data_IF_854964052023
#
_entry.id   IF_854964052023
#
_cell.length_a   1.000
_cell.length_b   1.000
_cell.length_c   1.000
_cell.angle_alpha   90.00
_cell.angle_beta   90.00
_cell.angle_gamma   90.00
#
_symmetry.space_group_name_H-M   'P 1'
#
loop_
_entity.id
_entity.type
_entity.pdbx_description
1 polymer ?
#
# COMPACT_ATOMS: atom_id res chain seq x y z
N UNK A 1 -7.92 -3.54 52.53
CA UNK A 1 -7.50 -2.18 52.07
C UNK A 1 -7.59 -2.06 50.18
N UNK A 2 -8.78 -0.89 50.07
CA UNK A 2 -8.91 -0.72 48.31
C UNK A 2 -7.72 -0.96 47.60
N UNK A 3 -7.60 -1.51 47.14
CA UNK A 3 -6.58 -1.26 45.58
C UNK A 3 -6.49 -0.24 45.01
N UNK A 4 -4.89 0.52 44.50
CA UNK A 4 -4.94 1.99 43.96
C UNK A 4 -4.30 1.73 43.04
N UNK A 5 -4.19 2.56 41.72
CA UNK A 5 -3.68 2.55 40.64
C UNK A 5 -3.13 3.97 40.40
N UNK A 6 -2.14 4.20 39.45
CA UNK A 6 -1.40 5.23 39.25
C UNK A 6 -1.92 5.23 37.66
N UNK A 7 -2.60 6.58 37.56
CA UNK A 7 -2.46 7.01 36.37
C UNK A 7 -2.01 8.42 36.12
N UNK A 8 -1.79 8.79 34.31
CA UNK A 8 -1.63 10.03 34.04
C UNK A 8 -2.52 10.50 33.80
N UNK A 9 -2.98 12.39 34.18
CA UNK A 9 -3.89 12.53 33.94
C UNK A 9 -3.88 14.07 33.39
N UNK A 10 -4.27 14.62 32.88
CA UNK A 10 -4.43 15.91 32.82
C UNK A 10 -5.56 17.12 32.94
N UNK A 11 -5.45 17.89 33.74
CA UNK A 11 -6.38 18.61 34.42
C UNK A 11 -6.99 19.99 33.15
N UNK A 12 -6.46 20.49 32.33
CA UNK A 12 -6.63 20.94 31.26
C UNK A 12 -6.83 20.72 30.65
N UNK A 13 -7.66 21.49 29.14
CA UNK A 13 -7.65 21.55 27.99
C UNK A 13 -6.24 22.11 27.20
N UNK A 14 -5.67 21.88 26.00
CA UNK A 14 -4.96 22.46 25.41
C UNK A 14 -3.66 22.01 25.75
N UNK A 15 -2.69 22.61 25.90
CA UNK A 15 -0.95 22.38 25.54
C UNK A 15 -0.71 22.59 27.06
N UNK A 16 -0.22 21.38 27.67
CA UNK A 16 0.41 21.43 29.00
C UNK A 16 0.72 20.30 29.78
N UNK A 17 1.65 20.23 30.64
CA UNK A 17 2.06 19.20 31.86
C UNK A 17 0.71 18.14 32.14
N UNK A 18 1.32 16.60 32.23
CA UNK A 18 0.68 15.36 32.73
C UNK A 18 1.24 15.30 33.74
N UNK A 19 0.41 15.07 35.32
CA UNK A 19 0.84 14.43 36.36
C UNK A 19 0.72 13.01 36.58
N UNK A 20 1.06 12.45 37.14
CA UNK A 20 0.58 11.17 37.75
C UNK A 20 0.31 11.19 39.03
N UNK A 21 -0.94 10.43 39.55
CA UNK A 21 -1.88 11.03 40.57
C UNK A 21 -2.34 9.21 40.78
N UNK A 22 -2.61 8.64 42.28
CA UNK A 22 -3.46 8.05 42.62
C UNK A 22 -4.39 7.85 42.78
N UNK A 23 -5.65 6.76 42.27
CA UNK A 23 -6.66 6.58 42.12
C UNK A 23 -7.36 5.37 42.56
N UNK A 24 -8.52 4.96 43.51
CA UNK A 24 -8.82 4.02 43.47
C UNK A 24 -8.87 3.04 42.29
N UNK A 25 -8.99 1.47 42.47
CA UNK A 25 -8.89 1.19 41.17
C UNK A 25 -10.05 0.44 40.58
N UNK A 26 -10.93 1.13 39.40
CA UNK A 26 -12.11 1.16 39.03
C UNK A 26 -12.89 -0.33 39.01
N UNK A 27 -14.42 -0.12 39.51
CA UNK A 27 -15.34 -1.15 39.33
C UNK A 27 -15.50 -1.75 38.12
N UNK A 28 -15.38 -2.58 37.43
CA UNK A 28 -15.74 -3.75 36.27
C UNK A 28 -17.67 -3.75 36.54
N UNK A 29 -17.79 -3.37 35.54
CA UNK A 29 -19.46 -3.84 35.45
C UNK A 29 -18.89 -5.19 34.83
N UNK A 30 -20.71 -5.79 34.88
CA UNK A 30 -20.84 -7.37 34.36
C UNK A 30 -20.33 -7.73 32.50
N UNK A 31 -20.63 -7.00 31.83
CA UNK A 31 -19.70 -6.71 31.00
C UNK A 31 -18.10 -6.92 30.51
N UNK A 32 -17.89 -5.74 31.68
CA UNK A 32 -16.57 -5.05 31.14
C UNK A 32 -15.03 -6.23 32.17
N UNK A 33 -13.86 -6.14 31.33
CA UNK A 33 -13.05 -6.79 31.12
C UNK A 33 -11.64 -5.84 32.10
N UNK A 34 -11.07 -5.90 33.40
CA UNK A 34 -9.85 -5.42 33.52
C UNK A 34 -8.53 -5.25 33.28
N UNK A 35 -7.99 -4.78 32.88
CA UNK A 35 -6.69 -4.98 31.82
C UNK A 35 -5.57 -4.56 32.73
N UNK A 36 -4.72 -5.35 33.01
CA UNK A 36 -3.80 -4.70 33.87
C UNK A 36 -2.31 -4.43 32.28
N UNK A 37 -2.46 -3.12 32.39
CA UNK A 37 -1.61 -2.21 31.63
C UNK A 37 0.18 -2.77 31.72
N UNK A 38 0.68 -3.64 30.84
CA UNK A 38 1.91 -3.91 30.70
C UNK A 38 3.47 -2.58 30.16
N UNK A 39 2.49 -2.24 29.07
CA UNK A 39 3.30 -1.06 28.40
C UNK A 39 2.35 0.01 27.63
N UNK A 40 2.25 1.27 27.17
CA UNK A 40 1.56 2.25 26.99
C UNK A 40 2.39 2.79 25.80
N UNK A 41 2.11 3.02 24.33
CA UNK A 41 2.84 3.91 23.72
C UNK A 41 2.55 5.27 23.55
N UNK A 42 3.62 6.31 23.56
CA UNK A 42 4.00 7.76 23.32
C UNK A 42 3.60 7.80 21.86
N UNK A 43 2.00 8.54 21.72
CA UNK A 43 1.94 9.64 20.29
C UNK A 43 2.60 11.05 20.43
N UNK A 44 3.14 11.48 19.70
CA UNK A 44 3.82 12.78 19.40
C UNK A 44 2.10 14.18 18.90
N UNK A 45 1.63 14.89 19.42
CA UNK A 45 0.35 16.09 18.46
C UNK A 45 0.68 16.73 17.91
N UNK A 46 1.01 16.14 16.20
CA UNK A 46 1.43 17.55 15.42
C UNK A 46 -0.70 17.46 14.92
N UNK A 47 -1.01 18.57 14.75
CA UNK A 47 -2.42 19.00 14.28
C UNK A 47 -3.57 17.64 14.62
N UNK A 48 -4.41 18.47 15.31
CA UNK A 48 -5.67 17.71 15.85
C UNK A 48 -6.48 17.13 14.43
N UNK A 49 -6.42 15.45 15.02
CA UNK A 49 -7.53 14.73 13.99
C UNK A 49 -8.70 14.32 14.60
N UNK A 50 -9.56 14.79 14.16
CA UNK A 50 -11.02 14.09 14.93
C UNK A 50 -10.99 12.86 15.47
N UNK A 51 -11.35 13.24 16.74
CA UNK A 51 -11.36 11.67 17.66
C UNK A 51 -12.88 11.50 17.13
N UNK A 52 -12.81 10.59 16.08
CA UNK A 52 -13.84 9.90 15.95
C UNK A 52 -13.03 8.53 14.98
N UNK A 53 -11.97 7.24 16.37
CA UNK A 53 -11.34 6.59 16.60
C UNK A 53 -12.53 5.25 16.86
N UNK A 54 -13.90 5.41 16.81
CA UNK A 54 -14.54 4.40 16.52
C UNK A 54 -14.97 3.28 15.44
N UNK A 55 -13.77 3.81 14.31
CA UNK A 55 -13.16 2.71 13.88
C UNK A 55 -12.44 1.31 14.31
N UNK A 56 -13.29 0.82 15.25
CA UNK A 56 -12.56 -0.44 15.72
C UNK A 56 -12.11 -1.24 14.49
N UNK A 57 -10.94 -1.89 14.67
CA UNK A 57 -10.74 -3.23 13.68
C UNK A 57 -11.57 -4.42 13.42
N UNK A 58 -12.95 -4.06 13.21
CA UNK A 58 -14.58 -4.72 13.42
C UNK A 58 -14.00 -5.87 11.49
N UNK A 59 -13.18 -5.22 10.65
CA UNK A 59 -12.95 -6.14 9.71
C UNK A 59 -12.66 -7.52 9.46
N UNK A 60 -12.04 -7.74 10.83
CA UNK A 60 -11.07 -9.11 11.51
C UNK A 60 -11.20 -9.28 12.89
N UNK A 61 -12.58 -9.04 13.56
CA UNK A 61 -13.03 -9.43 14.88
C UNK A 61 -14.50 -9.29 15.18
N UNK A 62 -14.98 -10.52 14.09
CA UNK A 62 -16.27 -11.39 14.87
C UNK A 62 -16.18 -12.75 15.45
N UNK A 63 -16.39 -13.27 16.22
CA UNK A 63 -16.55 -14.46 17.19
C UNK A 63 -15.56 -15.36 17.09
N UNK A 64 -15.13 -15.81 18.52
CA UNK A 64 -14.24 -16.86 19.13
C UNK A 64 -12.69 -16.90 18.39
N UNK A 65 -11.93 -16.22 18.96
CA UNK A 65 -10.13 -16.84 18.91
C UNK A 65 -9.40 -17.35 18.24
N UNK A 66 -10.09 -18.18 16.98
CA UNK A 66 -9.86 -19.29 16.48
C UNK A 66 -9.93 -19.00 14.88
N UNK A 67 -9.96 -17.90 14.07
CA UNK A 67 -10.61 -17.91 12.71
C UNK A 67 -9.81 -17.07 11.89
N UNK A 68 -8.71 -16.24 12.48
CA UNK A 68 -7.82 -15.25 11.59
C UNK A 68 -6.70 -15.96 10.60
N UNK A 69 -6.36 -17.38 11.18
CA UNK A 69 -5.46 -17.60 10.58
C UNK A 69 -5.83 -18.03 8.31
N UNK A 70 -7.15 -18.51 8.27
CA UNK A 70 -7.24 -18.93 7.18
C UNK A 70 -7.86 -17.98 6.02
N UNK A 71 -7.74 -16.31 6.22
CA UNK A 71 -7.97 -15.00 5.20
C UNK A 71 -6.95 -15.32 4.18
N UNK A 72 -7.04 -15.21 3.35
CA UNK A 72 -5.99 -15.05 2.06
C UNK A 72 -6.48 -13.79 1.04
N UNK A 73 -5.43 -13.13 1.04
CA UNK A 73 -5.85 -12.05 0.15
C UNK A 73 -5.73 -12.33 -1.34
N UNK A 74 -6.16 -12.16 -2.60
CA UNK A 74 -6.04 -12.70 -3.59
C UNK A 74 -6.39 -11.53 -4.66
N UNK A 75 -5.13 -11.49 -5.26
CA UNK A 75 -4.98 -10.27 -6.62
C UNK A 75 -5.17 -10.97 -8.19
N UNK A 76 -6.57 -9.83 -8.47
CA UNK A 76 -7.34 -10.36 -9.75
C UNK A 76 -6.90 -9.51 -10.90
N UNK A 77 -5.37 -9.32 -11.41
CA UNK A 77 -5.23 -8.33 -12.11
C UNK A 77 -5.12 -8.35 -13.68
N UNK A 78 -6.92 -8.05 -14.43
CA UNK A 78 -7.39 -8.48 -15.37
C UNK A 78 -7.31 -6.76 -16.62
N UNK A 79 -7.42 -5.77 -15.32
CA UNK A 79 -6.70 -4.58 -16.13
C UNK A 79 -5.43 -3.98 -16.39
N UNK A 80 -4.49 -5.00 -15.70
CA UNK A 80 -3.28 -5.32 -14.68
C UNK A 80 -3.03 -4.39 -13.71
N UNK A 81 -1.87 -3.56 -13.20
CA UNK A 81 -1.76 -3.44 -12.23
C UNK A 81 -0.90 -2.15 -11.82
N UNK A 82 -0.91 -0.95 -11.09
CA UNK A 82 -0.28 0.05 -10.88
C UNK A 82 -0.16 0.18 -9.13
N UNK A 83 0.73 1.12 -9.15
CA UNK A 83 0.79 1.36 -7.55
C UNK A 83 -0.15 2.33 -6.97
N UNK A 84 -0.99 3.04 -7.87
CA UNK A 84 -1.64 3.86 -7.18
C UNK A 84 -3.42 2.66 -7.46
N UNK A 85 -3.31 1.95 -8.24
CA UNK A 85 -4.37 1.14 -8.23
C UNK A 85 -4.17 -0.26 -7.10
N UNK A 86 -3.18 -0.47 -6.50
CA UNK A 86 -2.80 -1.27 -6.02
C UNK A 86 -3.19 -0.41 -4.58
N UNK A 87 -2.55 0.64 -3.92
CA UNK A 87 -2.97 1.58 -2.88
C UNK A 87 -4.45 1.76 -2.98
N UNK A 88 -5.30 2.12 -3.67
CA UNK A 88 -6.52 2.39 -4.19
C UNK A 88 -7.65 0.98 -3.91
N UNK A 89 -7.22 -0.31 -4.30
CA UNK A 89 -7.61 -1.50 -4.15
C UNK A 89 -7.76 -1.75 -2.53
N UNK A 90 -6.90 -1.70 -1.75
CA UNK A 90 -6.94 -1.96 -0.48
C UNK A 90 -6.92 -0.94 0.57
N UNK A 91 -7.52 0.40 0.15
CA UNK A 91 -8.37 1.67 0.79
C UNK A 91 -9.95 0.92 0.20
N UNK A 92 -10.03 0.50 -0.78
CA UNK A 92 -11.49 -0.57 -1.07
C UNK A 92 -11.95 -1.40 0.06
N UNK A 93 -10.80 -2.20 0.13
CA UNK A 93 -11.00 -3.21 0.82
C UNK A 93 -11.26 -2.72 2.90
N UNK A 94 -10.98 -1.63 2.69
CA UNK A 94 -11.68 -0.77 3.93
C UNK A 94 -10.62 -0.57 4.88
N UNK A 95 -9.49 -0.21 4.20
CA UNK A 95 -7.94 0.32 4.73
C UNK A 95 -8.26 1.41 5.40
N UNK A 96 -7.80 2.60 5.92
CA UNK A 96 -7.91 3.69 6.66
C UNK A 96 -7.35 4.71 5.47
N UNK A 97 -8.58 5.31 4.58
CA UNK A 97 -7.36 6.22 3.70
C UNK A 97 -6.94 7.46 4.23
N UNK A 98 -6.70 8.46 5.53
CA UNK A 98 -6.21 9.03 5.87
C UNK A 98 -5.21 8.76 6.47
N UNK A 99 -4.58 7.45 7.10
CA UNK A 99 -3.69 7.01 7.96
C UNK A 99 -3.10 6.70 6.56
N UNK A 100 -3.27 5.87 5.16
CA UNK A 100 -2.64 5.67 4.02
C UNK A 100 -1.92 7.02 3.41
N UNK A 101 -3.17 8.08 3.13
CA UNK A 101 -2.74 8.98 2.94
C UNK A 101 -1.65 9.74 3.53
N UNK A 102 -1.82 9.87 4.84
CA UNK A 102 -0.70 10.60 5.82
C UNK A 102 0.94 9.80 5.85
N UNK A 103 1.34 8.57 5.55
CA UNK A 103 2.22 7.74 5.20
C UNK A 103 3.15 8.12 4.11
N UNK A 104 1.60 7.83 3.01
CA UNK A 104 2.22 8.50 1.42
C UNK A 104 3.06 9.92 1.53
N UNK A 105 2.03 11.45 2.26
CA UNK A 105 2.53 12.45 2.22
C UNK A 105 3.95 12.20 3.21
N UNK A 106 3.85 11.44 4.32
CA UNK A 106 5.00 11.23 4.86
C UNK A 106 6.48 11.13 4.32
N UNK A 107 6.07 9.82 3.45
CA UNK A 107 7.69 9.81 2.95
C UNK A 107 7.70 10.81 1.48
N UNK A 108 7.22 11.52 0.46
CA UNK A 108 7.09 11.55 0.12
C UNK A 108 7.92 13.54 0.29
N UNK A 109 7.62 13.90 1.40
CA UNK A 109 8.06 14.96 2.60
C UNK A 109 9.88 15.17 2.40
N UNK A 110 10.34 13.87 2.26
CA UNK A 110 11.56 13.43 2.32
C UNK A 110 12.42 14.18 0.85
N UNK A 111 11.37 14.19 -0.42
CA UNK A 111 11.97 14.40 -1.42
C UNK A 111 11.70 15.89 -2.37
N UNK A 112 10.16 16.08 -1.41
CA UNK A 112 9.46 17.49 -2.10
C UNK A 112 8.59 17.72 -1.43
N UNK A 113 7.63 18.74 -1.91
CA UNK A 113 6.29 18.68 -1.39
C UNK A 113 5.39 17.45 -2.38
N UNK A 114 4.52 16.95 -1.14
CA UNK A 114 3.53 15.61 -1.86
C UNK A 114 2.18 15.89 -1.23
N UNK A 115 1.32 15.88 -2.11
CA UNK A 115 -0.20 15.65 -1.38
C UNK A 115 -0.92 14.52 -2.38
N UNK A 116 -1.49 14.04 -1.60
CA UNK A 116 -2.01 12.64 -1.78
C UNK A 116 -3.62 13.23 -1.36
N UNK A 117 -4.15 12.88 -2.83
CA UNK A 117 -6.26 12.12 -2.66
C UNK A 117 -6.64 11.10 -2.92
N UNK A 118 -7.13 10.38 -1.94
CA UNK A 118 -7.72 9.01 -1.83
C UNK A 118 -9.16 9.65 -2.01
N UNK A 119 -10.40 8.87 -2.95
CA UNK A 119 -11.71 9.27 -2.77
C UNK A 119 -12.43 7.90 -4.02
N UNK A 120 -13.46 8.23 -3.76
CA UNK A 120 -14.28 7.12 -4.38
C UNK A 120 -14.43 7.56 -5.84
N UNK A 121 -14.34 6.61 -6.66
CA UNK A 121 -14.38 7.13 -8.42
C UNK A 121 -14.75 5.67 -9.21
N UNK A 122 -15.67 6.34 -10.06
CA UNK A 122 -16.31 4.65 -11.25
C UNK A 122 -15.48 5.09 -12.10
N UNK A 123 -15.36 3.57 -12.67
CA UNK A 123 -14.72 3.04 -14.11
C UNK A 123 -15.60 2.37 -14.65
N UNK A 124 -16.48 3.27 -15.62
CA UNK A 124 -17.86 2.64 -15.95
C UNK A 124 -18.63 1.97 -14.72
N UNK A 125 -18.96 0.80 -15.17
CA UNK A 125 -20.29 0.42 -13.85
C UNK A 125 -19.53 -0.29 -12.43
N UNK A 126 -18.53 0.15 -12.52
CA UNK A 126 -17.34 -0.56 -11.57
C UNK A 126 -16.98 0.69 -10.17
N UNK A 127 -17.76 0.76 -9.08
CA UNK A 127 -17.06 1.56 -8.36
C UNK A 127 -15.87 0.99 -7.33
N UNK A 128 -14.97 2.17 -7.53
CA UNK A 128 -13.52 1.82 -7.16
C UNK A 128 -12.90 3.29 -6.20
N UNK A 129 -12.07 2.79 -5.88
CA UNK A 129 -11.52 4.14 -5.29
C UNK A 129 -9.84 4.36 -5.88
N UNK A 130 -9.85 5.82 -5.95
CA UNK A 130 -8.86 6.34 -7.05
C UNK A 130 -7.85 7.65 -6.30
N UNK A 131 -6.56 7.04 -6.78
CA UNK A 131 -5.23 7.41 -5.63
C UNK A 131 -4.92 8.60 -6.85
N UNK A 132 -5.10 10.00 -6.37
CA UNK A 132 -4.06 10.91 -7.52
C UNK A 132 -2.98 11.19 -6.23
N UNK A 133 -1.73 11.43 -6.46
CA UNK A 133 -0.65 11.93 -6.12
C UNK A 133 -0.16 13.21 -7.13
N UNK A 134 0.00 14.11 -6.09
CA UNK A 134 0.48 15.71 -6.69
C UNK A 134 2.13 15.68 -6.05
N UNK A 135 3.01 16.19 -7.06
CA UNK A 135 4.03 15.98 -6.30
C UNK A 135 4.86 17.39 -6.77
N UNK A 136 5.68 18.41 -6.21
CA UNK A 136 6.78 19.12 -6.50
C UNK A 136 8.39 19.02 -5.52
N UNK A 137 9.03 17.99 -7.01
CA UNK A 137 10.70 17.95 -6.25
C UNK A 137 10.78 19.12 -5.80
N UNK A 138 11.70 18.57 -4.60
CA UNK A 138 13.30 19.55 -4.18
C UNK A 138 13.96 19.81 -5.16
N UNK A 139 14.58 21.34 -4.79
CA UNK A 139 15.32 21.59 -6.15
C UNK A 139 16.92 21.22 -5.93
N UNK A 140 17.23 20.45 -4.91
CA UNK A 140 18.43 19.57 -4.93
C UNK A 140 18.34 18.07 -5.70
N UNK A 141 17.23 17.80 -6.33
CA UNK A 141 17.42 16.23 -6.72
C UNK A 141 17.11 15.59 -6.49
N UNK A 142 16.35 14.36 -7.08
CA UNK A 142 16.04 13.12 -6.82
C UNK A 142 16.65 11.79 -7.20
N UNK A 143 17.71 11.09 -6.34
CA UNK A 143 18.39 10.11 -6.83
C UNK A 143 17.97 8.48 -5.52
N UNK A 144 18.38 7.88 -6.15
CA UNK A 144 18.54 6.31 -5.76
C UNK A 144 18.82 6.07 -4.34
N UNK A 145 20.12 7.12 -3.48
CA UNK A 145 20.13 7.57 -2.69
C UNK A 145 19.26 7.72 -1.57
N UNK A 146 19.06 9.10 -2.07
CA UNK A 146 18.02 9.73 -1.45
C UNK A 146 16.62 8.68 -1.02
N UNK A 147 16.54 8.27 -2.18
CA UNK A 147 15.09 7.58 -2.08
C UNK A 147 14.88 6.45 -0.87
N UNK A 148 16.41 5.68 -1.11
CA UNK A 148 16.64 4.70 -0.24
C UNK A 148 16.84 5.26 1.49
N UNK A 149 17.03 6.36 1.43
CA UNK A 149 17.30 7.22 2.77
C UNK A 149 15.67 7.43 3.07
N UNK A 150 15.12 8.35 2.10
CA UNK A 150 13.86 8.19 2.21
C UNK A 150 12.96 7.17 2.83
N UNK A 151 12.91 6.18 2.37
CA UNK A 151 12.29 4.77 2.65
C UNK A 151 12.90 4.42 3.89
N UNK A 152 13.78 4.21 4.33
CA UNK A 152 14.20 4.04 5.25
C UNK A 152 13.98 4.73 6.71
N UNK A 153 13.73 5.96 6.78
CA UNK A 153 13.58 6.83 7.61
C UNK A 153 12.07 7.13 7.84
N UNK A 154 11.59 7.07 6.63
CA UNK A 154 9.63 6.71 6.42
C UNK A 154 9.24 5.56 7.52
N UNK A 155 10.09 4.09 7.26
CA UNK A 155 9.55 3.08 7.50
C UNK A 155 9.63 3.12 8.93
N UNK A 156 10.89 3.75 9.44
CA UNK A 156 11.59 3.81 11.24
C UNK A 156 10.28 4.67 11.72
N UNK A 157 9.82 5.82 11.02
CA UNK A 157 9.11 6.78 11.50
C UNK A 157 7.45 5.96 11.78
N UNK A 158 7.04 5.42 10.93
CA UNK A 158 5.83 4.64 11.16
C UNK A 158 6.02 3.56 11.77
N UNK A 159 7.24 2.76 12.14
CA UNK A 159 7.35 1.91 13.24
C UNK A 159 6.76 0.50 12.63
N UNK A 160 6.79 0.50 10.85
CA UNK A 160 6.75 -0.44 10.31
C UNK A 160 7.04 -2.26 11.34
N UNK A 161 6.21 -3.03 11.45
CA UNK A 161 6.44 -4.03 11.42
C UNK A 161 7.87 -4.83 10.40
N UNK A 162 8.93 -5.58 10.43
CA UNK A 162 9.68 -6.11 9.73
C UNK A 162 9.28 -6.78 8.48
N UNK A 163 8.21 -7.78 8.73
CA UNK A 163 8.18 -8.20 6.97
C UNK A 163 7.62 -6.92 6.05
N UNK A 164 7.16 -5.74 6.82
CA UNK A 164 6.48 -4.96 5.82
C UNK A 164 7.50 -3.82 5.25
N UNK A 165 8.39 -3.45 5.87
CA UNK A 165 10.29 -2.57 5.96
C UNK A 165 10.25 -3.71 4.55
N UNK A 166 10.77 -5.26 4.62
CA UNK A 166 11.46 -5.87 3.95
C UNK A 166 10.45 -5.82 2.62
N UNK A 167 9.60 -6.20 2.35
CA UNK A 167 8.27 -5.71 1.38
C UNK A 167 8.57 -4.47 0.64
N UNK A 168 8.81 -3.60 1.62
CA UNK A 168 8.90 -2.30 0.62
C UNK A 168 10.37 -1.73 0.01
N UNK A 169 11.33 -2.25 0.93
CA UNK A 169 12.86 -2.13 0.58
C UNK A 169 12.96 -3.37 -0.74
N UNK A 170 12.13 -4.31 -0.67
CA UNK A 170 12.28 -5.47 -1.63
C UNK A 170 11.99 -5.13 -3.12
N UNK A 171 10.83 -4.66 -3.06
CA UNK A 171 9.84 -3.49 -4.25
C UNK A 171 10.15 -2.37 -4.35
N UNK A 172 11.07 -1.97 -3.93
CA UNK A 172 11.34 -0.57 -4.09
C UNK A 172 13.24 -1.27 -5.43
N UNK A 173 13.76 -2.04 -4.74
CA UNK A 173 15.34 -2.71 -5.42
C UNK A 173 14.56 -3.53 -6.63
N UNK A 174 13.63 -4.20 -6.82
CA UNK A 174 13.16 -5.06 -7.64
C UNK A 174 13.37 -3.76 -9.08
N UNK A 175 12.19 -2.78 -8.58
CA UNK A 175 12.39 -1.84 -9.66
C UNK A 175 13.51 -1.30 -10.15
N UNK A 176 14.08 -0.27 -9.18
CA UNK A 176 15.10 0.00 -9.32
C UNK A 176 16.55 -0.64 -10.30
N UNK A 177 16.72 -2.03 -9.89
CA UNK A 177 17.47 -2.76 -10.86
C UNK A 177 16.89 -3.38 -12.17
N UNK A 178 15.61 -3.25 -12.24
CA UNK A 178 15.06 -3.79 -13.34
C UNK A 178 15.35 -2.15 -14.25
N UNK A 179 15.04 -1.23 -13.97
CA UNK A 179 15.30 0.26 -14.84
C UNK A 179 16.66 0.54 -15.17
N UNK A 180 17.68 0.13 -13.84
CA UNK A 180 19.20 0.47 -14.31
C UNK A 180 19.48 -0.42 -15.91
N UNK A 181 19.05 -1.64 -15.90
CA UNK A 181 18.90 -2.66 -16.75
C UNK A 181 18.71 -2.15 -17.69
N UNK A 182 16.96 -1.95 -17.79
CA UNK A 182 16.21 -1.74 -19.05
C UNK A 182 17.29 -0.21 -19.73
N UNK A 183 18.23 0.51 -19.32
CA UNK A 183 18.31 1.96 -19.55
C UNK A 183 20.10 1.43 -20.29
N UNK A 184 21.17 0.52 -19.58
CA UNK A 184 22.09 -0.03 -20.03
C UNK A 184 21.62 -0.41 -21.29
N UNK A 185 20.46 -1.05 -21.83
CA UNK A 185 20.51 -2.21 -23.36
C UNK A 185 19.97 -0.88 -24.06
N UNK A 186 19.61 0.47 -23.91
CA UNK A 186 18.75 1.41 -24.94
C UNK A 186 20.03 2.34 -25.08
N UNK A 187 20.51 2.44 -26.18
CA UNK A 187 21.18 3.48 -26.40
C UNK A 187 20.87 4.41 -26.67
N UNK A 188 21.66 5.83 -26.33
CA UNK A 188 21.09 7.53 -26.05
C UNK A 188 20.21 7.69 -24.52
N UNK A 189 19.93 6.81 -24.10
CA UNK A 189 19.15 7.08 -22.78
C UNK A 189 20.04 7.65 -22.00
N UNK A 190 19.83 8.83 -21.76
CA UNK A 190 20.52 10.17 -20.65
C UNK A 190 19.04 10.88 -20.19
N UNK A 191 19.03 10.72 -18.68
CA UNK A 191 18.40 10.89 -17.58
C UNK A 191 17.62 12.25 -17.68
N UNK A 192 16.17 12.80 -17.67
CA UNK A 192 15.53 13.06 -16.89
C UNK A 192 14.32 12.77 -16.28
N UNK A 193 13.51 11.66 -16.56
CA UNK A 193 12.28 11.59 -16.51
C UNK A 193 12.08 10.67 -15.55
N UNK A 194 12.99 10.24 -14.92
CA UNK A 194 12.86 9.13 -13.68
C UNK A 194 12.49 9.99 -12.22
N UNK A 195 12.44 11.35 -11.99
CA UNK A 195 12.47 11.96 -11.15
C UNK A 195 10.95 11.93 -10.35
N UNK A 196 10.55 12.32 -11.26
CA UNK A 196 8.76 12.13 -10.93
C UNK A 196 7.97 10.71 -10.55
N UNK A 197 8.59 9.27 -11.34
CA UNK A 197 8.63 8.80 -10.97
C UNK A 197 9.18 7.87 -9.91
N UNK A 198 10.40 8.14 -9.06
CA UNK A 198 10.88 7.86 -7.87
C UNK A 198 10.10 7.92 -6.54
N UNK A 199 9.16 9.26 -6.67
CA UNK A 199 8.53 9.81 -5.93
C UNK A 199 7.36 8.54 -5.59
N UNK A 200 6.62 8.90 -6.70
CA UNK A 200 5.03 8.52 -6.99
C UNK A 200 5.20 6.39 -6.30
N UNK A 201 6.72 6.33 -6.74
CA UNK A 201 7.22 4.61 -6.47
C UNK A 201 7.00 4.71 -4.85
N UNK A 202 7.63 5.80 -4.38
CA UNK A 202 7.90 5.23 -2.41
C UNK A 202 6.60 5.81 -1.87
N UNK A 203 5.80 6.44 -2.26
CA UNK A 203 4.46 6.45 -1.81
C UNK A 203 3.39 5.26 -2.11
N UNK A 204 3.48 4.94 -3.07
CA UNK A 204 2.82 3.66 -3.47
C UNK A 204 2.85 2.33 -2.90
N UNK A 205 4.77 2.14 -2.59
CA UNK A 205 5.03 1.26 -1.58
C UNK A 205 4.82 1.05 -0.28
N UNK A 206 4.90 2.50 -0.06
CA UNK A 206 4.82 2.74 1.42
C UNK A 206 2.94 2.46 1.81
N UNK A 207 2.44 3.67 1.40
CA UNK A 207 0.83 3.32 0.85
C UNK A 207 0.54 1.91 0.93
N UNK A 208 0.89 0.96 0.30
CA UNK A 208 0.03 -0.38 0.14
C UNK A 208 1.00 -1.07 1.68
N UNK A 209 2.10 -0.83 2.23
CA UNK A 209 3.09 -1.60 3.00
C UNK A 209 1.58 -1.36 4.37
N UNK A 210 1.37 0.19 4.50
CA UNK A 210 0.90 0.69 5.56
C UNK A 210 -0.79 -0.35 5.15
N UNK A 211 -1.32 -0.17 4.11
CA UNK A 211 -2.78 -0.59 4.19
C UNK A 211 -2.74 -2.23 4.54
N UNK A 212 -1.48 -2.71 4.08
CA UNK A 212 -1.28 -4.37 4.27
C UNK A 212 -1.74 -4.91 5.65
N UNK A 213 -1.09 -4.13 6.31
CA UNK A 213 -0.41 -4.03 8.04
C UNK A 213 -1.47 -3.80 8.56
N UNK A 214 -2.53 -3.17 7.64
CA UNK A 214 -3.68 -2.83 8.72
C UNK A 214 -4.97 -3.55 8.78
N UNK A 215 -4.75 -4.20 7.13
CA UNK A 215 -5.58 -5.38 6.64
C UNK A 215 -5.13 -6.39 7.11
N UNK A 216 -4.20 -6.66 8.32
CA UNK A 216 -3.23 -7.77 8.61
C UNK A 216 -3.13 -8.99 7.52
N UNK A 217 -2.73 -8.02 6.45
CA UNK A 217 -2.02 -9.57 5.20
C UNK A 217 -0.65 -9.33 5.43
N UNK A 218 0.44 -10.01 5.43
CA UNK A 218 0.96 -10.67 5.14
C UNK A 218 1.97 -10.86 3.87
N UNK A 219 2.76 -10.19 3.48
CA UNK A 219 3.72 -9.96 2.07
C UNK A 219 4.08 -11.33 1.97
N UNK A 220 4.23 -12.33 1.07
CA UNK A 220 4.73 -13.35 0.66
C UNK A 220 4.39 -14.64 1.58
N UNK A 221 3.33 -14.60 2.89
CA UNK A 221 2.59 -15.48 3.42
C UNK A 221 0.88 -15.76 3.13
N UNK A 222 0.10 -14.99 3.21
CA UNK A 222 -1.30 -15.13 2.66
C UNK A 222 -1.91 -14.34 1.65
N UNK A 223 -0.85 -13.91 0.46
CA UNK A 223 -1.24 -13.33 -0.64
C UNK A 223 -1.08 -13.90 -1.53
N UNK A 224 -1.53 -13.75 -2.80
CA UNK A 224 -2.09 -14.84 -3.81
C UNK A 224 -2.26 -13.37 -4.85
N UNK A 225 -1.73 -14.18 -6.68
CA UNK A 225 -2.23 -13.31 -7.30
C UNK A 225 -2.71 -14.49 -8.48
N UNK A 226 -4.11 -14.02 -9.22
CA UNK A 226 -4.53 -14.91 -10.04
C UNK A 226 -3.72 -14.50 -11.48
N UNK A 227 -3.40 -15.51 -11.89
CA UNK A 227 -2.90 -15.77 -13.61
C UNK A 227 -3.57 -15.60 -14.39
N UNK A 228 -3.39 -15.79 -15.79
CA UNK A 228 -1.86 -15.20 -16.43
C UNK A 228 -2.26 -13.10 -15.89
N UNK A 229 -1.49 -12.65 -15.35
CA UNK A 229 -1.26 -10.75 -15.37
C UNK A 229 -1.21 -10.34 -16.58
N UNK A 230 -2.57 -9.46 -17.08
CA UNK A 230 -2.54 -8.78 -18.48
C UNK A 230 -1.92 -8.20 -18.15
N UNK A 231 -0.68 -8.15 -19.31
CA UNK A 231 0.45 -6.46 -19.52
C UNK A 231 -0.20 -5.18 -19.98
N UNK A 232 -1.19 -5.59 -21.23
CA UNK A 232 -1.81 -4.78 -21.77
C UNK A 232 -0.55 -5.00 -23.11
N UNK A 233 -0.72 -3.47 -24.31
CA UNK A 233 -0.29 -4.21 -25.60
C UNK A 233 0.14 -2.84 -26.39
N UNK A 234 0.38 -3.29 -27.49
CA UNK A 234 0.60 -1.80 -28.37
C UNK A 234 2.35 -1.83 -27.83
N UNK A 235 2.14 -0.44 -27.85
CA UNK A 235 3.62 0.72 -27.63
C UNK A 235 3.51 1.56 -26.72
N UNK A 236 4.55 1.98 -25.66
CA UNK A 236 4.63 3.23 -25.03
C UNK A 236 5.62 4.21 -24.95
N UNK A 237 4.78 5.48 -25.03
CA UNK A 237 6.38 6.54 -25.22
C UNK A 237 6.42 7.27 -24.37
N UNK A 238 7.46 6.96 -24.11
CA UNK A 238 8.24 8.12 -22.86
C UNK A 238 9.45 9.03 -23.53
N UNK A 239 9.79 10.05 -22.35
CA UNK A 239 10.66 11.32 -23.06
C UNK A 239 12.11 10.68 -23.94
N UNK A 240 12.08 9.67 -23.80
CA UNK A 240 13.57 8.59 -24.60
C UNK A 240 13.32 8.07 -25.87
N UNK A 241 11.79 7.70 -26.22
CA UNK A 241 11.70 6.42 -27.39
C UNK A 241 10.38 6.12 -26.98
N UNK A 242 9.51 4.79 -28.03
CA UNK A 242 9.10 4.52 -28.13
C UNK A 242 8.80 2.61 -27.63
N UNK A 243 8.67 2.06 -27.04
CA UNK A 243 8.78 0.68 -27.11
C UNK A 243 7.74 0.17 -26.80
N UNK A 244 7.63 -1.33 -27.04
CA UNK A 244 6.55 -2.35 -27.48
C UNK A 244 6.47 -2.44 -25.89
N UNK A 245 4.70 -2.79 -25.68
CA UNK A 245 4.81 -3.48 -23.74
C UNK A 245 4.53 -4.82 -24.18
N UNK A 246 5.38 -5.42 -22.61
CA UNK A 246 5.23 -4.63 -21.57
C UNK A 246 6.49 -3.67 -21.90
N UNK A 247 6.89 -2.21 -21.57
CA UNK A 247 8.05 -1.78 -21.12
C UNK A 247 9.16 -2.73 -20.78
N UNK A 248 9.93 -1.91 -21.20
CA UNK A 248 11.25 -2.73 -21.23
C UNK A 248 11.95 -3.13 -19.15
N UNK A 249 11.47 -2.15 -18.59
CA UNK A 249 11.53 -2.55 -17.25
C UNK A 249 10.53 -3.87 -16.17
N UNK A 250 9.35 -3.08 -17.02
CA UNK A 250 8.30 -4.64 -16.55
C UNK A 250 8.65 -5.90 -16.92
N UNK A 251 9.04 -6.07 -18.56
CA UNK A 251 9.58 -7.08 -19.03
C UNK A 251 10.64 -7.66 -17.84
N UNK A 252 11.98 -7.08 -17.66
CA UNK A 252 13.09 -7.53 -16.77
C UNK A 252 12.31 -8.08 -15.76
N UNK A 253 11.21 -7.74 -15.03
CA UNK A 253 10.45 -8.07 -14.01
C UNK A 253 10.14 -9.16 -13.61
N UNK A 254 9.29 -9.44 -14.91
CA UNK A 254 8.21 -10.37 -15.51
C UNK A 254 9.51 -11.65 -15.68
N UNK A 255 10.56 -11.55 -16.55
CA UNK A 255 11.16 -12.51 -17.12
C UNK A 255 12.39 -13.12 -16.41
N UNK A 256 12.96 -12.12 -14.95
CA UNK A 256 13.37 -12.01 -13.90
C UNK A 256 12.99 -12.94 -12.74
N UNK A 257 10.92 -13.00 -12.10
CA UNK A 257 10.67 -13.40 -11.46
C UNK A 257 9.57 -14.57 -11.97
N UNK A 258 9.84 -15.21 -13.29
CA UNK A 258 8.53 -15.71 -13.88
C UNK A 258 7.36 -15.75 -13.74
N UNK A 259 6.85 -14.38 -13.70
CA UNK A 259 5.68 -14.17 -13.29
C UNK A 259 5.05 -14.63 -14.85
N UNK A 260 3.82 -15.37 -14.58
CA UNK A 260 2.80 -16.02 -15.50
C UNK A 260 2.44 -14.44 -16.12
N UNK A 261 2.02 -14.39 -17.19
CA UNK A 261 1.55 -13.00 -17.69
C UNK A 261 0.97 -13.80 -19.56
N UNK A 262 0.39 -12.43 -19.80
CA UNK A 262 -0.11 -12.65 -21.25
C UNK A 262 -0.20 -11.15 -21.27
N UNK A 263 0.11 -10.63 -23.07
CA UNK A 263 -0.56 -9.52 -23.75
C UNK A 263 -2.41 -9.33 -24.26
N UNK A 264 -2.54 -8.12 -24.47
CA UNK A 264 -3.64 -7.76 -24.44
C UNK A 264 -4.26 -7.49 -22.73
N UNK A 265 -5.61 -7.23 -22.71
CA UNK A 265 -6.52 -7.32 -24.24
C UNK A 265 -6.75 -6.05 -24.88
N UNK A 266 -5.98 -5.03 -24.28
CA UNK A 266 -5.71 -3.91 -25.22
C UNK A 266 -4.38 -3.21 -25.27
N UNK A 267 -4.46 -2.83 -26.17
CA UNK A 267 -3.22 -2.16 -26.89
C UNK A 267 -2.41 -0.51 -26.28
N UNK A 268 -2.79 -0.94 -24.88
CA UNK A 268 -2.27 0.15 -23.77
C UNK A 268 -1.20 -0.72 -22.93
N UNK A 269 -0.26 0.19 -21.87
CA UNK A 269 0.24 -0.50 -20.76
C UNK A 269 -0.71 -0.82 -19.41
N UNK A 270 -0.98 -1.81 -19.22
CA UNK A 270 -1.64 -2.60 -18.21
C UNK A 270 -1.26 -3.25 -16.69
N UNK A 271 0.20 -3.53 -17.32
CA UNK A 271 1.21 -3.66 -15.87
C UNK A 271 2.11 -2.38 -16.06
N UNK A 272 2.17 -1.92 -14.81
CA UNK A 272 3.39 -0.48 -14.77
C UNK A 272 4.46 -1.49 -14.18
N UNK A 273 5.54 -0.76 -14.35
CA UNK A 273 6.88 -1.39 -13.49
C UNK A 273 6.81 -1.41 -12.32
N UNK A 274 6.05 -0.30 -11.31
CA UNK A 274 5.73 0.02 -9.97
C UNK A 274 4.80 -1.32 -9.72
N UNK A 275 3.80 -1.74 -10.50
CA UNK A 275 2.42 -2.30 -10.15
C UNK A 275 3.12 -3.71 -10.30
N UNK A 276 4.18 -4.11 -11.12
CA UNK A 276 5.38 -5.11 -11.47
C UNK A 276 6.07 -5.55 -9.96
N UNK A 277 6.36 -4.82 -9.63
CA UNK A 277 7.42 -4.65 -8.79
C UNK A 277 6.66 -5.30 -7.15
N UNK A 278 5.37 -4.50 -7.10
CA UNK A 278 4.66 -4.68 -5.87
C UNK A 278 4.24 -6.18 -5.90
N UNK A 279 3.52 -5.95 -6.94
CA UNK A 279 3.68 -7.71 -7.52
C UNK A 279 4.34 -8.54 -7.04
N UNK A 280 5.51 -8.61 -7.15
CA UNK A 280 6.64 -9.42 -6.97
C UNK A 280 6.93 -9.16 -5.64
N UNK A 281 7.16 -8.25 -4.52
CA UNK A 281 7.25 -8.14 -3.93
C UNK A 281 6.46 -8.82 -2.93
N UNK A 282 5.09 -8.66 -3.06
CA UNK A 282 4.26 -9.09 -1.73
C UNK A 282 3.20 -10.11 -2.18
N UNK A 283 3.83 -11.07 -3.21
CA UNK A 283 2.59 -12.31 -3.54
C UNK A 283 3.81 -13.67 -2.88
N UNK A 284 2.69 -14.58 -2.85
CA UNK A 284 3.25 -16.13 -2.12
C UNK A 284 3.59 -16.62 -3.33
N UNK A 285 2.38 -16.92 -4.18
CA UNK A 285 2.81 -17.71 -5.46
C UNK A 285 1.03 -17.14 -6.29
N UNK A 286 1.46 -18.01 -7.65
CA UNK A 286 0.03 -17.79 -8.08
C UNK A 286 -0.60 -18.65 -8.37
N UNK A 287 -1.88 -18.26 -8.80
CA UNK A 287 -2.98 -19.49 -8.99
C UNK A 287 -3.83 -19.19 -10.18
N UNK A 288 -4.20 -20.52 -10.65
CA UNK A 288 -5.13 -20.28 -12.09
C UNK A 288 -6.76 -19.17 -11.67
N UNK A 289 -6.75 -18.83 -12.53
CA UNK A 289 -7.55 -17.66 -12.41
C UNK A 289 -9.18 -18.09 -11.80
N UNK A 290 -9.25 -19.78 -12.67
CA UNK A 290 -10.95 -20.54 -12.55
C UNK A 290 -10.52 -20.60 -11.30
N UNK A 291 -9.84 -20.69 -10.57
CA UNK A 291 -9.66 -20.72 -8.65
C UNK A 291 -10.76 -20.55 -8.19
N UNK A 292 -11.07 -18.21 -8.81
CA UNK A 292 -12.21 -17.77 -8.07
C UNK A 292 -12.82 -18.00 -8.13
N UNK A 293 -13.53 -19.36 -8.78
CA UNK A 293 -15.29 -19.49 -8.63
C UNK A 293 -15.28 -20.41 -7.07
N UNK A 294 -14.07 -21.12 -6.94
CA UNK A 294 -14.15 -22.19 -5.68
C UNK A 294 -13.95 -20.97 -4.41
N UNK A 295 -13.60 -19.92 -4.06
CA UNK A 295 -13.45 -18.70 -3.67
C UNK A 295 -14.60 -18.48 -2.43
N UNK A 296 -14.61 -18.55 -1.03
CA UNK A 296 -15.32 -18.06 0.00
C UNK A 296 -15.46 -16.80 0.07
N UNK A 297 -15.79 -15.84 -1.03
CA UNK A 297 -15.80 -14.55 -0.62
C UNK A 297 -16.20 -13.54 0.31
N UNK A 298 -15.27 -13.17 1.24
CA UNK A 298 -15.72 -12.06 2.30
C UNK A 298 -16.10 -10.58 1.97
N UNK A 299 -14.89 -10.40 0.87
CA UNK A 299 -15.31 -8.72 0.83
C UNK A 299 -13.99 -8.97 -0.49
N UNK A 300 -14.68 -7.32 -2.06
CA UNK A 300 -13.98 -7.20 -2.51
C UNK A 300 -12.95 -5.65 -2.27
N UNK A 301 -11.89 -5.45 -2.94
CA UNK A 301 -11.94 -3.62 -2.81
C UNK A 301 -11.31 -3.93 -4.62
N UNK A 302 -11.40 -2.39 -5.01
CA UNK A 302 -11.06 -2.07 -6.69
C UNK A 302 -10.63 -0.59 -6.36
N UNK A 303 -9.27 -0.71 -7.33
CA UNK A 303 -8.93 0.30 -7.44
C UNK A 303 -8.64 0.47 -8.30
N UNK A 304 -8.56 2.16 -8.89
CA UNK A 304 -9.05 2.92 -9.81
C UNK A 304 -7.60 3.29 -10.93
N UNK A 305 -7.74 2.76 -12.52
CA UNK A 305 -6.58 3.03 -12.80
C UNK A 305 -6.69 4.75 -13.71
N UNK A 306 -5.42 5.29 -13.97
CA UNK A 306 -5.62 6.69 -14.73
C UNK A 306 -6.34 6.72 -15.81
N UNK A 307 -6.29 5.47 -16.95
CA UNK A 307 -6.85 5.94 -18.01
C UNK A 307 -8.28 5.20 -18.13
N UNK A 308 -8.63 6.17 -18.62
CA UNK A 308 -10.35 5.42 -19.52
C UNK A 308 -10.37 4.86 -20.53
N UNK A 309 -10.52 3.37 -20.25
CA UNK A 309 -10.51 2.27 -21.31
C UNK A 309 -11.27 1.79 -21.72
N UNK A 310 -11.93 0.69 -23.36
CA UNK A 310 -13.24 -0.35 -23.43
C UNK A 310 -13.88 -1.05 -22.30
N UNK A 311 -13.19 -1.32 -21.23
CA UNK A 311 -13.26 -2.04 -19.83
C UNK A 311 -13.03 -1.15 -18.96
N UNK A 312 -13.54 -1.66 -17.12
CA UNK A 312 -13.20 -0.90 -16.22
C UNK A 312 -11.67 -1.18 -15.90
N UNK A 313 -10.75 0.25 -16.15
CA UNK A 313 -9.58 -0.12 -15.51
C UNK A 313 -9.52 -0.01 -14.48
N UNK A 314 -9.37 -1.50 -13.56
CA UNK A 314 -9.53 -1.56 -11.82
C UNK A 314 -8.44 -2.39 -11.53
N UNK A 315 -7.96 -2.37 -10.88
CA UNK A 315 -7.18 -3.89 -9.84
C UNK A 315 -8.37 -4.42 -9.11
N UNK A 316 -9.05 -5.45 -8.90
CA UNK A 316 -9.78 -6.16 -7.75
C UNK A 316 -9.00 -6.98 -6.98
N UNK A 317 -9.21 -6.82 -5.71
CA UNK A 317 -8.91 -7.62 -5.02
C UNK A 317 -9.60 -8.15 -4.09
N UNK A 318 -9.24 -9.52 -3.83
CA UNK A 318 -10.62 -10.22 -2.61
C UNK A 318 -9.88 -11.09 -1.62
N UNK A 319 -10.63 -10.66 -0.42
CA UNK A 319 -10.40 -11.88 0.95
C UNK A 319 -11.36 -12.83 0.22
N UNK A 320 -10.84 -14.16 0.62
CA UNK A 320 -11.30 -15.19 0.99
C UNK A 320 -10.66 -16.16 1.33
N UNK A 321 -11.05 -17.22 1.96
CA UNK A 321 -10.64 -18.88 2.93
C UNK A 321 -10.72 -19.69 1.79
#
# INVERSE_FOLDING_TARGET
MRKRMKALVKFRKGVGNMEIQDFPEPKAGAEDVKIKVKACGARENRAEIPLDARARGDIIREDKGQEVTNLKLFLNPQAGMSGDMMVGALVGLGATSTRIKSAMETVGRFLGDARVRIYPHRKMDTQATKVDVFFEPSPHGVDREKTRKALREAVKGLCLPEAYVQFAQESLDILFDAEEEAHREIPGFTNPSHLHEATDILMDILGSAVALQELGFFPKKNIYCLEPVYVGGGKVSFSHGTFPVPAPATKRILDRYKIPYQKGPLEVELLTPTGAALLTGMVRDFLARERKEELVVRKRGYGAGAMDLDVPNVLEVIVAQ
#
